data_IF_290976448542
#
_entry.id   IF_290976448542
#
_cell.length_a   1.000
_cell.length_b   1.000
_cell.length_c   1.000
_cell.angle_alpha   90.00
_cell.angle_beta   90.00
_cell.angle_gamma   90.00
#
_symmetry.space_group_name_H-M   'P 1'
#
loop_
_entity.id
_entity.type
_entity.pdbx_description
1 polymer ?
#
# COMPACT_ATOMS: atom_id res chain seq x y z
N UNK A 1 -45.41 -12.66 12.75
CA UNK A 1 -45.67 -12.13 12.48
C UNK A 1 -44.12 -12.17 11.50
N UNK A 2 -45.08 -12.89 10.24
CA UNK A 2 -43.76 -13.11 9.11
C UNK A 2 -42.80 -11.88 8.84
N UNK A 3 -42.24 -11.40 9.13
CA UNK A 3 -41.24 -10.01 8.06
C UNK A 3 -41.20 -10.58 6.92
N UNK A 4 -41.81 -10.37 5.91
CA UNK A 4 -42.09 -10.68 4.44
C UNK A 4 -39.93 -10.16 4.04
N UNK A 5 -39.59 -11.21 3.31
CA UNK A 5 -38.43 -10.93 2.52
C UNK A 5 -38.90 -10.20 1.64
N UNK A 6 -38.58 -8.71 1.81
CA UNK A 6 -38.31 -7.91 0.97
C UNK A 6 -37.41 -8.32 -0.53
N UNK A 7 -38.19 -8.84 -1.46
CA UNK A 7 -37.44 -8.81 -2.85
C UNK A 7 -37.28 -7.72 -2.94
N UNK A 8 -35.89 -7.19 -2.73
CA UNK A 8 -35.17 -5.80 -3.37
C UNK A 8 -35.14 -6.70 -4.95
N UNK A 9 -35.24 -6.20 -5.80
CA UNK A 9 -34.81 -6.13 -7.46
C UNK A 9 -34.48 -5.49 -7.83
N UNK A 10 -32.71 -5.99 -6.52
CA UNK A 10 -31.76 -5.05 -7.00
C UNK A 10 -30.73 -5.55 -8.65
N UNK A 11 -30.78 -5.30 -9.17
CA UNK A 11 -30.16 -5.86 -10.78
C UNK A 11 -28.83 -6.25 -10.27
N UNK A 12 -28.14 -5.78 -9.26
CA UNK A 12 -26.81 -6.06 -9.12
C UNK A 12 -27.10 -7.40 -8.00
N UNK A 13 -27.31 -8.24 -7.79
CA UNK A 13 -27.96 -9.36 -6.69
C UNK A 13 -27.31 -10.58 -7.46
N UNK A 14 -27.76 -10.60 -8.74
CA UNK A 14 -27.58 -11.68 -9.94
C UNK A 14 -26.27 -11.23 -10.56
N UNK A 15 -25.79 -10.52 -10.64
CA UNK A 15 -24.44 -10.54 -11.95
C UNK A 15 -23.19 -9.81 -11.02
N UNK A 16 -22.90 -9.32 -10.02
CA UNK A 16 -21.27 -9.21 -9.58
C UNK A 16 -20.87 -10.48 -8.71
N UNK A 17 -21.52 -11.37 -8.39
CA UNK A 17 -20.88 -12.16 -7.52
C UNK A 17 -20.57 -13.54 -8.52
N UNK A 18 -19.45 -13.66 -7.69
CA UNK A 18 -18.26 -14.53 -8.84
C UNK A 18 -18.71 -16.07 -8.28
N UNK A 19 -19.10 -16.77 -7.37
CA UNK A 19 -19.23 -17.36 -6.66
C UNK A 19 -20.66 -17.64 -5.86
N UNK A 20 -21.55 -18.94 -5.53
CA UNK A 20 -22.39 -18.77 -5.15
C UNK A 20 -22.53 -18.84 -3.54
N UNK A 21 -21.26 -19.02 -2.97
CA UNK A 21 -21.51 -18.53 -1.26
C UNK A 21 -21.21 -17.06 -1.04
N UNK A 22 -20.99 -16.23 -1.49
CA UNK A 22 -21.32 -14.47 -1.77
C UNK A 22 -22.29 -14.25 -1.82
N UNK A 23 -23.04 -14.69 -3.10
CA UNK A 23 -24.18 -14.60 -2.97
C UNK A 23 -25.34 -15.19 -2.27
N UNK A 24 -25.05 -15.93 -1.02
CA UNK A 24 -25.87 -16.46 -0.37
C UNK A 24 -25.83 -15.32 0.92
N UNK A 25 -24.37 -15.36 1.58
CA UNK A 25 -24.26 -14.10 2.19
C UNK A 25 -24.60 -12.92 1.95
N UNK A 26 -24.67 -12.58 1.04
CA UNK A 26 -25.26 -11.45 0.29
C UNK A 26 -26.45 -11.17 0.62
N UNK A 27 -27.59 -12.13 0.19
CA UNK A 27 -28.87 -12.38 0.19
C UNK A 27 -29.31 -12.31 1.82
N UNK A 28 -28.69 -13.37 2.58
CA UNK A 28 -28.84 -13.23 4.03
C UNK A 28 -28.46 -11.52 4.81
N UNK A 29 -27.58 -10.89 4.14
CA UNK A 29 -27.14 -9.74 4.80
C UNK A 29 -28.09 -8.82 4.80
N UNK A 30 -28.84 -8.57 3.32
CA UNK A 30 -29.74 -8.22 3.39
C UNK A 30 -30.65 -7.81 3.61
N UNK A 31 -31.13 -9.60 3.76
CA UNK A 31 -32.38 -10.05 4.56
C UNK A 31 -32.90 -9.83 5.85
N UNK A 32 -31.72 -9.07 6.47
CA UNK A 32 -31.74 -8.88 7.56
C UNK A 32 -31.40 -7.33 7.76
N UNK A 33 -31.55 -6.40 6.83
CA UNK A 33 -31.74 -5.15 6.65
C UNK A 33 -30.47 -4.39 6.75
N UNK A 34 -29.38 -5.42 6.53
CA UNK A 34 -27.82 -4.04 6.64
C UNK A 34 -27.95 -4.48 4.88
N UNK A 35 -26.85 -3.51 4.92
CA UNK A 35 -26.34 -2.81 3.58
C UNK A 35 -24.82 -3.49 3.14
N UNK A 36 -24.71 -3.77 2.31
CA UNK A 36 -23.09 -4.53 1.83
C UNK A 36 -22.62 -3.15 1.14
N UNK A 37 -21.41 -3.28 0.56
CA UNK A 37 -20.93 -2.77 -0.75
C UNK A 37 -21.40 -2.48 -1.97
N UNK A 38 -22.41 -3.48 -2.27
CA UNK A 38 -22.86 -3.61 -3.55
C UNK A 38 -24.35 -1.93 -3.05
N UNK A 39 -24.90 -2.58 -2.68
CA UNK A 39 -26.13 -1.39 -2.04
C UNK A 39 -25.52 0.09 -2.08
N UNK A 40 -24.32 -0.06 -0.90
CA UNK A 40 -23.63 1.45 -0.99
C UNK A 40 -22.97 1.57 -2.39
N UNK A 41 -22.56 1.02 -3.25
CA UNK A 41 -22.12 1.49 -4.75
C UNK A 41 -23.48 1.76 -5.19
N UNK A 42 -24.57 1.07 -5.23
CA UNK A 42 -25.57 1.50 -5.90
C UNK A 42 -26.62 2.80 -5.35
N UNK A 43 -26.36 3.02 -4.07
CA UNK A 43 -27.01 4.19 -3.89
C UNK A 43 -26.30 5.39 -4.28
N UNK A 44 -24.91 5.55 -4.79
CA UNK A 44 -23.81 6.87 -4.92
C UNK A 44 -23.90 6.62 -6.48
N UNK A 45 -25.05 5.92 -7.20
CA UNK A 45 -24.91 5.87 -8.47
C UNK A 45 -25.76 7.39 -8.92
N UNK A 46 -25.67 8.02 -10.18
CA UNK A 46 -24.55 7.98 -10.97
C UNK A 46 -23.41 8.66 -9.78
N UNK A 47 -22.02 8.15 -9.93
CA UNK A 47 -21.25 9.16 -9.02
C UNK A 47 -20.66 10.20 -10.30
N UNK A 48 -20.09 11.23 -9.67
CA UNK A 48 -19.60 12.18 -9.58
C UNK A 48 -19.10 12.36 -11.03
N UNK A 49 -19.82 12.93 -12.53
CA UNK A 49 -18.58 12.73 -14.06
C UNK A 49 -17.51 13.37 -13.79
N UNK A 50 -17.56 14.42 -13.05
CA UNK A 50 -16.30 15.08 -13.30
C UNK A 50 -15.31 14.18 -12.03
N UNK A 51 -15.62 13.86 -11.25
CA UNK A 51 -14.69 13.70 -9.80
C UNK A 51 -13.85 12.41 -10.41
N UNK A 52 -14.78 11.07 -11.22
CA UNK A 52 -14.56 10.03 -11.88
C UNK A 52 -13.55 10.20 -12.81
N UNK A 53 -13.79 11.32 -13.85
CA UNK A 53 -12.60 12.36 -14.25
C UNK A 53 -10.99 12.61 -14.04
N UNK A 54 -10.71 12.55 -12.57
CA UNK A 54 -10.17 12.92 -12.04
C UNK A 54 -9.95 14.50 -12.10
N UNK A 55 -10.92 15.41 -12.71
CA UNK A 55 -11.14 16.80 -13.15
C UNK A 55 -11.68 18.30 -11.83
N UNK A 56 -11.63 17.18 -10.67
CA UNK A 56 -11.56 17.67 -9.45
C UNK A 56 -10.96 18.31 -8.25
N UNK A 57 -9.78 19.26 -7.85
CA UNK A 57 -9.07 19.60 -6.88
C UNK A 57 -9.92 19.78 -5.59
N UNK A 58 -9.34 20.12 -4.58
CA UNK A 58 -9.56 20.06 -3.30
C UNK A 58 -8.80 19.97 -2.62
N UNK A 59 -7.27 20.83 -2.73
CA UNK A 59 -5.92 20.67 -1.61
C UNK A 59 -5.98 22.28 -1.52
N UNK A 60 -6.73 23.19 -1.65
CA UNK A 60 -6.82 24.10 -0.77
C UNK A 60 -8.08 24.65 -0.66
N UNK A 61 -8.37 25.81 0.31
CA UNK A 61 -9.38 26.63 0.81
C UNK A 61 -10.59 26.75 -0.15
N UNK A 62 -9.76 27.48 -1.14
CA UNK A 62 -10.49 27.84 -2.40
C UNK A 62 -11.65 27.18 -3.21
N UNK A 63 -11.45 25.63 -3.13
CA UNK A 63 -11.70 24.90 -4.03
C UNK A 63 -13.26 24.62 -3.39
N UNK A 64 -14.09 23.54 -3.66
CA UNK A 64 -13.47 22.64 -4.64
C UNK A 64 -13.92 23.18 -6.04
N UNK A 65 -12.18 22.85 -6.87
CA UNK A 65 -12.50 23.25 -8.22
C UNK A 65 -12.73 21.90 -9.06
N UNK A 66 -13.53 22.39 -9.96
CA UNK A 66 -14.38 21.84 -11.38
C UNK A 66 -13.97 21.75 -12.67
N UNK A 67 -13.31 21.46 -13.52
CA UNK A 67 -12.78 21.67 -14.76
C UNK A 67 -13.88 21.35 -15.82
N UNK A 68 -14.28 22.16 -16.65
CA UNK A 68 -15.08 21.95 -18.06
C UNK A 68 -14.64 22.48 -18.98
N UNK A 69 -15.60 22.63 -20.17
CA UNK A 69 -15.40 23.43 -21.36
C UNK A 69 -15.36 25.58 -20.69
N UNK A 70 -16.59 25.52 -19.65
CA UNK A 70 -17.14 26.40 -19.35
C UNK A 70 -15.84 27.32 -18.36
N UNK A 71 -15.18 26.25 -17.59
CA UNK A 71 -14.57 26.91 -16.30
C UNK A 71 -12.83 25.92 -16.25
N UNK A 72 -11.99 26.22 -17.34
CA UNK A 72 -11.03 25.23 -18.07
C UNK A 72 -9.96 25.30 -17.19
N UNK A 73 -10.14 26.38 -16.06
CA UNK A 73 -8.92 26.24 -14.80
C UNK A 73 -9.62 26.42 -13.58
N UNK A 74 -8.91 26.10 -12.32
CA UNK A 74 -8.97 26.03 -10.92
C UNK A 74 -8.71 27.60 -10.28
N UNK A 75 -9.17 27.87 -9.47
CA UNK A 75 -9.14 29.37 -8.71
C UNK A 75 -7.40 29.46 -9.08
N UNK A 76 -6.85 28.73 -8.65
CA UNK A 76 -5.03 28.89 -8.75
C UNK A 76 -4.38 28.77 -10.13
N UNK A 77 -5.55 28.55 -11.05
CA UNK A 77 -5.07 28.50 -12.48
C UNK A 77 -4.55 26.80 -13.02
N UNK A 78 -4.94 26.37 -11.80
CA UNK A 78 -4.41 24.82 -12.22
C UNK A 78 -5.38 23.79 -13.58
N UNK A 79 -5.11 23.79 -14.32
CA UNK A 79 -6.13 23.38 -15.52
C UNK A 79 -5.77 21.90 -15.16
N UNK A 80 -6.97 20.91 -16.33
CA UNK A 80 -7.60 19.58 -16.38
C UNK A 80 -5.71 18.73 -16.30
N UNK A 81 -4.99 19.15 -16.47
CA UNK A 81 -3.62 17.52 -16.66
C UNK A 81 -3.01 18.00 -15.69
N UNK A 82 -3.01 19.18 -15.13
CA UNK A 82 -2.24 19.49 -13.81
C UNK A 82 -2.69 18.78 -12.77
N UNK A 83 -4.43 18.86 -12.46
CA UNK A 83 -5.36 18.36 -11.44
C UNK A 83 -5.06 17.15 -10.95
N UNK A 84 -5.36 16.27 -12.61
CA UNK A 84 -5.00 14.95 -12.52
C UNK A 84 -4.05 14.09 -12.38
N UNK A 85 -3.31 14.73 -12.58
CA UNK A 85 -1.57 14.16 -12.17
C UNK A 85 -1.15 14.22 -10.46
N UNK A 86 -1.67 15.56 -10.28
CA UNK A 86 -1.53 16.02 -8.30
C UNK A 86 -2.36 14.85 -8.06
N UNK A 87 -4.01 14.66 -8.47
CA UNK A 87 -4.77 13.51 -7.61
C UNK A 87 -3.64 11.97 -7.93
N UNK A 88 -3.26 12.01 -8.81
CA UNK A 88 -3.03 10.32 -9.24
C UNK A 88 -2.01 10.57 -8.28
N UNK A 89 -0.58 11.38 -8.35
CA UNK A 89 0.35 11.31 -7.01
C UNK A 89 0.05 11.14 -5.78
N UNK A 90 -0.93 11.96 -5.60
CA UNK A 90 -1.51 11.77 -3.35
C UNK A 90 -1.91 10.52 -3.80
N UNK A 91 -2.93 9.66 -4.34
CA UNK A 91 -2.71 8.43 -4.58
C UNK A 91 -1.59 7.29 -4.66
N UNK A 92 -0.55 7.85 -5.08
CA UNK A 92 0.51 6.89 -4.75
C UNK A 92 1.27 7.31 -3.79
N UNK A 93 1.13 8.81 -3.06
CA UNK A 93 1.83 8.59 -2.05
C UNK A 93 1.14 8.43 -1.00
N UNK A 94 -0.21 7.89 -0.87
CA UNK A 94 -0.23 7.38 0.74
C UNK A 94 -0.49 6.39 0.59
N UNK A 95 -0.31 5.23 -0.67
CA UNK A 95 0.27 3.71 -1.21
C UNK A 95 1.07 3.42 -0.33
N UNK A 96 2.32 4.13 -0.77
CA UNK A 96 3.61 4.23 -0.62
C UNK A 96 3.83 4.87 1.22
N UNK A 97 3.41 5.95 1.65
CA UNK A 97 3.05 5.62 2.96
C UNK A 97 2.52 4.68 3.72
N UNK A 98 1.20 4.03 3.42
CA UNK A 98 1.01 2.61 4.10
C UNK A 98 2.28 1.69 4.13
N UNK A 99 2.85 1.30 2.82
CA UNK A 99 3.84 -0.06 3.04
C UNK A 99 4.83 0.62 4.23
N UNK A 100 5.69 1.90 3.72
CA UNK A 100 6.46 2.39 4.47
C UNK A 100 6.06 2.22 6.32
N UNK A 101 4.93 2.98 6.61
CA UNK A 101 4.65 2.84 7.81
C UNK A 101 4.80 1.04 8.36
N UNK A 102 4.39 0.13 7.38
CA UNK A 102 3.94 -1.47 7.85
C UNK A 102 5.75 -1.80 8.11
N UNK A 103 6.79 -1.40 6.89
CA UNK A 103 7.94 -1.65 6.78
C UNK A 103 8.88 -1.43 8.18
N UNK A 104 8.34 0.05 8.64
CA UNK A 104 8.83 0.38 10.04
C UNK A 104 8.88 -0.35 11.17
N UNK A 105 7.48 -0.61 11.59
CA UNK A 105 6.61 -1.26 12.50
C UNK A 105 7.40 -2.98 12.48
N UNK A 106 7.46 -3.43 10.94
CA UNK A 106 8.26 -4.44 11.42
C UNK A 106 9.93 -5.07 11.46
N UNK A 107 10.33 -3.64 11.14
CA UNK A 107 11.75 -3.26 11.14
C UNK A 107 12.23 -3.14 13.05
N UNK A 108 10.99 -1.96 13.56
CA UNK A 108 10.89 -2.08 15.16
C UNK A 108 10.97 -3.55 15.78
N UNK A 109 10.06 -4.05 15.25
CA UNK A 109 9.67 -5.24 16.08
C UNK A 109 11.00 -5.96 15.57
N UNK A 110 11.62 -6.24 14.46
CA UNK A 110 12.71 -7.00 14.34
C UNK A 110 14.04 -6.61 15.21
N UNK A 111 14.50 -5.13 15.51
CA UNK A 111 15.32 -4.84 16.32
C UNK A 111 15.06 -5.28 17.47
N UNK A 112 13.47 -4.72 18.38
CA UNK A 112 13.32 -5.47 19.76
C UNK A 112 13.66 -6.94 19.88
N UNK A 113 13.26 -7.69 18.87
CA UNK A 113 13.30 -9.25 19.12
C UNK A 113 15.07 -9.18 19.57
N UNK A 114 15.56 -8.87 18.66
CA UNK A 114 17.47 -8.69 18.86
C UNK A 114 17.88 -8.18 19.67
N UNK A 115 17.35 -6.98 20.39
CA UNK A 115 17.92 -6.39 21.62
C UNK A 115 16.96 -7.20 23.33
N UNK A 116 16.75 -8.55 22.55
CA UNK A 116 16.09 -9.07 23.77
C UNK A 116 14.69 -8.43 24.85
N UNK A 117 14.33 -7.52 23.88
CA UNK A 117 12.81 -6.47 24.28
C UNK A 117 11.42 -7.14 24.14
N UNK A 118 11.73 -8.08 23.11
CA UNK A 118 10.51 -8.77 22.67
C UNK A 118 10.06 -10.22 23.31
N UNK A 119 8.88 -10.43 23.20
CA UNK A 119 9.07 -12.30 23.45
C UNK A 119 8.90 -13.18 21.84
N UNK A 120 8.51 -12.23 21.10
CA UNK A 120 8.57 -12.87 19.69
C UNK A 120 9.87 -13.49 19.01
N UNK A 121 9.94 -14.74 18.54
CA UNK A 121 10.96 -14.97 17.70
C UNK A 121 11.80 -14.84 15.89
N UNK A 122 12.60 -14.86 15.97
CA UNK A 122 12.97 -15.05 14.46
C UNK A 122 12.50 -16.51 14.56
N UNK A 123 11.93 -17.07 12.75
CA UNK A 123 11.72 -18.11 12.76
C UNK A 123 12.05 -18.43 11.48
N UNK A 124 12.89 -17.75 10.63
CA UNK A 124 13.90 -18.18 10.01
C UNK A 124 15.27 -17.01 9.62
N UNK A 125 16.40 -17.52 10.72
CA UNK A 125 17.24 -17.01 10.71
C UNK A 125 18.21 -17.40 9.50
N UNK A 126 18.05 -18.54 8.65
CA UNK A 126 18.60 -18.65 7.44
C UNK A 126 18.92 -17.59 6.23
N UNK A 127 16.87 -17.32 5.94
CA UNK A 127 16.68 -16.19 5.94
C UNK A 127 17.50 -14.49 5.95
N UNK A 128 17.38 -14.55 6.95
CA UNK A 128 18.11 -13.41 7.65
C UNK A 128 19.71 -13.14 7.23
N UNK A 129 20.38 -14.55 7.87
CA UNK A 129 21.92 -14.58 7.59
C UNK A 129 21.88 -14.35 5.51
N UNK A 130 21.04 -14.98 5.08
CA UNK A 130 21.72 -14.55 3.68
C UNK A 130 21.07 -13.38 2.91
N UNK A 131 20.46 -12.36 3.99
CA UNK A 131 20.49 -10.87 3.03
C UNK A 131 21.15 -10.27 3.83
N UNK A 132 21.90 -10.64 5.37
CA UNK A 132 23.08 -10.21 5.81
C UNK A 132 24.25 -10.09 4.59
N UNK A 133 24.36 -11.53 4.24
CA UNK A 133 25.49 -11.88 3.55
C UNK A 133 24.90 -11.15 2.17
N UNK A 134 23.99 -10.95 1.80
CA UNK A 134 23.83 -9.97 0.23
C UNK A 134 24.33 -9.19 0.08
N UNK A 135 24.11 -8.37 1.73
CA UNK A 135 24.42 -7.22 1.73
C UNK A 135 26.12 -7.01 1.96
N UNK A 136 26.86 -7.63 1.70
CA UNK A 136 28.27 -7.92 2.01
C UNK A 136 28.81 -8.19 3.98
N UNK A 137 28.04 -8.11 4.82
CA UNK A 137 28.19 -8.05 5.83
C UNK A 137 28.43 -9.41 6.08
N UNK A 138 29.44 -9.72 7.57
CA UNK A 138 29.48 -10.60 8.42
C UNK A 138 28.23 -11.44 9.22
N UNK A 139 27.58 -12.02 7.81
CA UNK A 139 26.18 -13.54 8.72
C UNK A 139 26.96 -14.35 9.49
N UNK A 140 27.93 -14.55 10.44
CA UNK A 140 28.01 -15.92 10.55
C UNK A 140 28.19 -15.01 12.47
N UNK A 141 27.83 -13.66 12.68
CA UNK A 141 27.16 -13.42 14.04
C UNK A 141 26.47 -13.79 14.82
N UNK A 142 26.21 -13.72 16.02
CA UNK A 142 24.96 -13.89 16.16
C UNK A 142 23.46 -13.50 15.85
N UNK A 143 22.61 -14.28 15.59
CA UNK A 143 21.19 -13.98 15.25
C UNK A 143 20.43 -12.63 15.84
N UNK A 144 21.13 -12.01 17.03
CA UNK A 144 20.63 -11.42 18.14
C UNK A 144 21.39 -9.88 17.56
N UNK A 145 22.61 -10.20 16.94
CA UNK A 145 22.73 -8.59 16.57
C UNK A 145 22.90 -8.37 14.74
N UNK A 146 22.54 -9.59 14.19
CA UNK A 146 22.16 -9.69 12.40
C UNK A 146 20.58 -8.80 12.68
N UNK A 147 19.86 -9.59 13.49
CA UNK A 147 18.77 -8.62 13.91
C UNK A 147 18.53 -7.31 13.77
N UNK A 148 19.56 -7.17 15.01
CA UNK A 148 19.39 -5.35 15.10
C UNK A 148 20.19 -4.84 13.89
N UNK A 149 20.75 -5.02 13.58
CA UNK A 149 22.09 -4.66 12.33
C UNK A 149 21.22 -4.39 11.23
N UNK A 150 20.17 -5.74 10.63
CA UNK A 150 19.40 -5.40 9.21
C UNK A 150 18.41 -4.76 10.00
N UNK A 151 17.63 -4.61 10.88
CA UNK A 151 16.31 -3.81 11.35
C UNK A 151 17.28 -2.21 11.15
N UNK A 152 18.05 -1.65 11.75
CA UNK A 152 18.49 -0.13 11.76
C UNK A 152 18.95 0.34 10.10
N UNK A 153 19.80 -1.45 9.27
CA UNK A 153 19.38 -0.80 7.93
C UNK A 153 18.21 -0.32 7.00
N UNK A 154 17.51 -1.45 7.45
CA UNK A 154 16.03 -0.69 6.80
C UNK A 154 15.06 0.43 7.09
N UNK A 155 15.65 0.84 8.82
CA UNK A 155 15.41 2.32 9.43
C UNK A 155 15.90 3.37 8.41
N UNK A 156 17.17 3.20 8.58
CA UNK A 156 18.31 4.45 7.64
C UNK A 156 17.56 4.08 6.06
N UNK A 157 17.65 3.37 5.64
CA UNK A 157 17.11 3.57 4.07
C UNK A 157 15.47 3.87 4.22
N UNK A 158 14.91 3.74 5.12
CA UNK A 158 13.49 4.69 5.38
C UNK A 158 13.69 5.77 5.87
N UNK A 159 14.73 6.67 6.41
CA UNK A 159 14.74 7.76 6.76
C UNK A 159 15.85 8.31 5.75
N UNK A 160 16.76 8.17 4.69
CA UNK A 160 17.53 8.59 3.72
C UNK A 160 16.60 9.90 3.19
N UNK A 161 17.50 10.96 3.37
CA UNK A 161 16.72 12.12 1.87
C UNK A 161 16.79 11.84 0.35
N UNK A 162 15.84 12.81 -0.11
CA UNK A 162 15.02 12.60 -1.12
C UNK A 162 16.56 12.55 -2.43
N UNK A 163 17.63 13.38 -2.30
CA UNK A 163 18.95 13.27 -2.82
C UNK A 163 20.17 12.02 -2.51
N UNK A 164 19.78 10.83 -1.77
CA UNK A 164 20.07 9.59 -1.40
C UNK A 164 19.95 8.53 -1.90
N UNK A 165 20.41 8.16 -2.70
CA UNK A 165 19.75 6.78 -3.30
C UNK A 165 19.42 5.89 -2.31
N UNK A 166 18.94 5.23 -2.88
CA UNK A 166 18.34 3.77 -1.81
C UNK A 166 19.51 2.89 -1.84
N UNK A 167 20.17 2.16 -1.38
CA UNK A 167 21.03 1.15 -1.41
C UNK A 167 20.46 -0.04 -2.22
N UNK A 168 19.34 -0.59 -1.35
CA UNK A 168 18.50 -1.86 -2.04
C UNK A 168 18.17 -1.35 -3.80
N UNK A 169 17.93 -0.85 -4.14
CA UNK A 169 18.09 -0.49 -5.48
C UNK A 169 19.44 -0.46 -6.36
N UNK A 170 20.00 -0.13 -5.63
CA UNK A 170 21.76 -0.48 -6.35
C UNK A 170 22.21 -2.09 -6.16
N UNK A 171 21.27 -2.70 -5.42
CA UNK A 171 22.05 -4.18 -5.21
C UNK A 171 20.95 -5.26 -6.19
N UNK A 172 19.33 -4.76 -5.82
CA UNK A 172 18.39 -5.76 -6.37
C UNK A 172 17.95 -5.16 -7.91
N UNK A 173 18.16 -3.88 -7.91
CA UNK A 173 17.41 -3.85 -9.83
C UNK A 173 18.99 -4.36 -10.82
N UNK A 174 17.91 -4.62 -11.44
CA UNK A 174 18.54 -5.37 -12.96
C UNK A 174 19.39 -3.73 -13.69
N UNK A 175 20.45 -4.51 -13.98
CA UNK A 175 21.36 -3.36 -14.73
C UNK A 175 20.66 -2.22 -15.24
N UNK A 176 20.14 -3.03 -16.39
CA UNK A 176 19.36 -2.48 -17.61
C UNK A 176 18.06 -1.56 -17.09
N UNK A 177 17.70 -1.73 -15.41
CA UNK A 177 16.87 -0.87 -15.32
C UNK A 177 17.54 0.51 -14.39
N UNK A 178 18.03 0.14 -13.75
CA UNK A 178 19.49 1.07 -13.00
C UNK A 178 19.85 2.58 -14.32
N UNK A 179 20.34 1.94 -15.22
CA UNK A 179 20.65 2.72 -16.46
C UNK A 179 19.42 3.98 -17.05
N UNK A 180 18.41 3.20 -17.34
CA UNK A 180 17.38 3.85 -17.80
C UNK A 180 16.76 4.69 -16.56
N UNK A 181 16.82 4.27 -15.19
CA UNK A 181 16.00 5.42 -14.34
C UNK A 181 17.04 6.49 -13.81
N UNK A 182 18.49 6.31 -14.35
CA UNK A 182 19.70 7.31 -14.21
C UNK A 182 19.43 8.21 -15.29
N UNK A 183 19.18 8.03 -16.40
CA UNK A 183 18.89 8.40 -17.62
C UNK A 183 17.60 9.59 -17.66
N UNK A 184 16.95 8.51 -16.87
CA UNK A 184 15.69 9.44 -16.57
C UNK A 184 15.17 10.57 -15.56
N UNK A 185 16.15 10.53 -14.49
CA UNK A 185 16.16 11.27 -13.01
C UNK A 185 15.13 10.73 -12.20
N UNK A 186 15.09 9.18 -12.59
CA UNK A 186 13.80 8.08 -11.78
C UNK A 186 14.36 7.52 -10.46
N UNK A 187 15.95 7.45 -10.31
CA UNK A 187 16.94 7.03 -8.79
C UNK A 187 15.99 7.47 -7.98
N UNK A 188 15.41 6.86 -6.99
CA UNK A 188 14.58 7.83 -5.81
C UNK A 188 15.41 7.21 -4.56
N UNK A 189 15.03 8.15 -3.65
CA UNK A 189 15.74 8.46 -2.43
C UNK A 189 14.52 7.82 -1.47
N UNK A 190 15.35 8.10 -0.22
CA UNK A 190 13.89 7.21 1.15
C UNK A 190 12.33 7.05 0.51
N UNK A 191 11.97 5.96 0.69
CA UNK A 191 10.35 5.90 0.86
C UNK A 191 9.38 7.23 1.42
N UNK A 192 10.15 7.91 2.54
CA UNK A 192 9.52 8.73 3.38
C UNK A 192 10.17 10.09 3.14
N UNK A 193 11.16 10.56 2.49
CA UNK A 193 11.64 11.70 1.51
C UNK A 193 10.60 11.59 0.24
N UNK A 194 10.53 10.68 -0.41
CA UNK A 194 9.64 10.98 -1.78
C UNK A 194 8.17 11.28 -1.68
N UNK A 195 7.42 10.30 -0.50
CA UNK A 195 5.94 10.73 -0.39
C UNK A 195 6.49 12.66 0.87
N UNK A 196 7.28 12.87 1.17
CA UNK A 196 7.28 14.23 1.83
C UNK A 196 7.12 15.31 0.36
N UNK A 197 8.32 14.64 -0.60
CA UNK A 197 8.29 15.78 -1.73
C UNK A 197 7.46 15.54 -2.74
N UNK A 198 6.44 14.03 -2.76
CA UNK A 198 5.15 14.34 -3.23
C UNK A 198 4.17 15.10 -3.01
N UNK A 199 3.78 14.82 -1.90
CA UNK A 199 3.04 15.72 -1.07
C UNK A 199 3.29 17.15 -1.07
N UNK A 200 4.04 17.52 -1.26
CA UNK A 200 4.48 18.97 -1.35
C UNK A 200 4.50 19.31 -2.75
N UNK A 201 5.02 18.73 -3.83
CA UNK A 201 4.95 19.03 -5.30
C UNK A 201 2.96 18.90 -5.49
N UNK A 202 2.44 18.46 -4.63
CA UNK A 202 1.05 18.56 -4.67
C UNK A 202 -0.22 19.61 -4.68
N UNK A 203 0.96 20.79 -3.51
CA UNK A 203 0.52 21.99 -3.08
C UNK A 203 0.45 22.82 -4.51
N UNK A 204 -1.05 23.99 -3.95
CA UNK A 204 -1.07 24.79 -4.40
C UNK A 204 0.43 25.56 -4.78
N UNK A 205 0.66 26.20 -5.90
CA UNK A 205 1.67 27.24 -6.65
C UNK A 205 2.84 26.22 -6.28
N UNK A 206 3.12 25.41 -6.04
CA UNK A 206 4.71 24.10 -6.39
C UNK A 206 5.02 23.70 -7.43
N UNK A 207 4.35 22.70 -8.36
CA UNK A 207 4.58 22.22 -9.05
C UNK A 207 3.52 21.99 -10.16
N UNK A 208 3.63 22.40 -11.40
CA UNK A 208 2.57 23.37 -12.08
C UNK A 208 2.83 22.52 -13.60
N UNK A 209 3.86 21.16 -13.40
CA UNK A 209 4.13 20.49 -14.13
C UNK A 209 3.82 19.15 -14.36
N UNK A 210 2.90 18.23 -15.34
CA UNK A 210 2.21 17.12 -15.10
C UNK A 210 3.06 16.43 -15.17
N UNK A 211 4.39 16.32 -16.21
CA UNK A 211 4.90 15.15 -16.36
C UNK A 211 6.26 14.82 -15.37
N UNK A 212 6.08 16.35 -14.75
CA UNK A 212 7.35 16.20 -12.99
C UNK A 212 6.73 15.88 -12.33
N UNK A 213 5.07 15.83 -12.10
CA UNK A 213 4.22 15.07 -11.13
C UNK A 213 4.26 13.82 -11.38
N UNK A 214 4.02 13.05 -12.74
CA UNK A 214 4.51 11.94 -12.94
C UNK A 214 5.61 10.73 -12.87
N UNK A 215 6.40 11.82 -13.32
CA UNK A 215 7.99 11.38 -12.66
C UNK A 215 7.99 11.11 -11.01
N UNK A 216 7.40 12.19 -10.33
CA UNK A 216 7.13 11.97 -9.01
C UNK A 216 6.59 10.42 -8.58
N UNK A 217 5.43 10.42 -9.25
CA UNK A 217 4.31 9.30 -8.81
C UNK A 217 5.37 7.83 -9.32
N UNK A 218 6.68 8.13 -10.66
CA UNK A 218 7.01 6.42 -10.68
C UNK A 218 8.23 6.19 -9.66
N UNK A 219 8.76 7.99 -9.08
CA UNK A 219 9.98 7.46 -7.89
C UNK A 219 9.37 6.81 -6.79
N UNK A 220 8.03 7.25 -6.34
CA UNK A 220 7.75 7.15 -5.51
C UNK A 220 7.13 5.14 -5.79
N UNK A 221 6.77 4.63 -7.19
CA UNK A 221 6.90 3.24 -7.28
C UNK A 221 7.86 2.69 -6.64
N UNK A 222 8.97 3.33 -7.03
CA UNK A 222 10.13 2.59 -7.07
C UNK A 222 11.07 2.59 -5.10
N UNK A 223 10.28 3.69 -4.88
CA UNK A 223 10.61 3.59 -3.23
C UNK A 223 10.30 2.60 -2.42
N UNK A 224 8.80 2.70 -2.74
CA UNK A 224 7.80 1.61 -2.69
C UNK A 224 7.77 0.10 -2.69
N UNK A 225 8.46 -0.16 -3.69
CA UNK A 225 8.95 -1.80 -4.08
C UNK A 225 10.27 -2.03 -3.49
N UNK A 226 11.45 -1.24 -3.41
CA UNK A 226 12.27 -1.65 -3.15
C UNK A 226 12.82 -1.54 -1.60
N UNK A 227 12.10 -0.32 -0.98
CA UNK A 227 12.33 -0.33 0.57
C UNK A 227 11.03 -0.73 1.47
N UNK A 228 9.60 -0.83 0.80
CA UNK A 228 8.74 -0.43 1.44
C UNK A 228 8.25 -2.36 1.13
N UNK A 229 7.57 -2.22 0.17
CA UNK A 229 7.27 -3.64 -0.67
C UNK A 229 8.28 -4.99 -0.17
N UNK A 230 9.53 -4.69 -0.74
CA UNK A 230 10.52 -5.67 -0.44
C UNK A 230 11.19 -5.74 1.62
N UNK A 231 11.15 -4.61 1.80
CA UNK A 231 11.59 -4.83 3.24
C UNK A 231 9.98 -5.11 4.11
N UNK A 232 8.79 -5.28 3.56
CA UNK A 232 7.80 -6.01 4.45
C UNK A 232 7.99 -7.42 4.10
N UNK A 233 8.18 -8.13 2.90
CA UNK A 233 8.44 -9.48 2.41
C UNK A 233 9.61 -9.92 3.46
N UNK A 234 10.39 -9.49 3.17
CA UNK A 234 11.85 -10.20 3.74
C UNK A 234 12.02 -10.11 4.81
N UNK A 235 10.96 -9.24 5.96
CA UNK A 235 11.14 -8.97 7.25
C UNK A 235 10.14 -10.25 8.30
N UNK A 236 9.06 -10.02 7.40
CA UNK A 236 8.00 -10.80 7.60
C UNK A 236 8.34 -12.92 6.97
N UNK A 237 8.97 -12.70 6.92
CA UNK A 237 9.64 -13.99 5.97
C UNK A 237 10.98 -14.74 6.87
N UNK A 238 11.66 -13.53 7.68
CA UNK A 238 12.55 -13.88 8.97
C UNK A 238 11.80 -14.33 10.34
N UNK A 239 10.34 -12.86 10.23
CA UNK A 239 10.00 -13.62 11.85
C UNK A 239 8.87 -14.25 11.95
N UNK A 240 8.18 -14.72 10.46
CA UNK A 240 7.16 -15.84 10.49
C UNK A 240 7.77 -16.77 9.59
N UNK A 241 8.59 -16.96 9.25
CA UNK A 241 8.82 -18.23 8.85
C UNK A 241 8.57 -18.12 7.06
N UNK A 242 9.59 -18.28 6.47
CA UNK A 242 9.86 -18.18 4.44
C UNK A 242 8.62 -19.45 4.12
N UNK A 243 7.39 -19.03 3.25
CA UNK A 243 6.18 -19.40 3.13
C UNK A 243 6.52 -20.83 2.70
N UNK A 244 6.23 -22.25 2.60
CA UNK A 244 6.31 -23.37 1.72
C UNK A 244 5.07 -23.81 1.20
N UNK A 245 5.24 -24.55 0.22
CA UNK A 245 3.77 -25.07 -0.28
C UNK A 245 3.06 -26.00 1.28
N UNK A 246 1.65 -25.40 0.87
CA UNK A 246 0.61 -25.97 1.95
C UNK A 246 -0.72 -26.04 0.46
N UNK A 247 -1.48 -26.98 1.57
CA UNK A 247 -2.71 -27.57 1.69
C UNK A 247 -3.80 -26.43 2.86
N UNK A 248 -4.78 -25.93 2.10
CA UNK A 248 -5.49 -24.94 3.18
C UNK A 248 -7.05 -25.35 2.15
N UNK A 249 -8.21 -25.05 3.07
CA UNK A 249 -9.95 -24.59 2.85
C UNK A 249 -9.59 -23.06 2.62
N UNK A 250 -10.33 -22.69 1.56
CA UNK A 250 -10.81 -21.10 1.62
C UNK A 250 -12.19 -20.96 0.90
N UNK A 251 -12.27 -19.78 1.07
CA UNK A 251 -13.92 -19.30 0.96
C UNK A 251 -14.26 -19.28 2.21
N UNK A 252 -15.84 -19.09 2.33
CA UNK A 252 -16.47 -19.19 3.58
C UNK A 252 -16.89 -20.39 4.35
N UNK A 253 -17.01 -21.18 3.43
CA UNK A 253 -17.04 -22.49 3.95
C UNK A 253 -15.48 -23.12 4.91
N UNK A 254 -14.50 -22.34 5.39
CA UNK A 254 -13.78 -22.51 6.51
C UNK A 254 -14.10 -22.75 7.69
N UNK A 255 -15.62 -21.87 7.93
CA UNK A 255 -16.24 -21.86 9.16
C UNK A 255 -17.42 -22.91 10.20
N UNK A 256 -16.49 -23.37 10.57
CA UNK A 256 -17.33 -24.49 11.43
C UNK A 256 -18.32 -23.89 12.09
N UNK A 257 -19.61 -24.41 12.29
CA UNK A 257 -20.22 -24.16 13.02
C UNK A 257 -20.22 -24.71 14.44
N UNK A 258 -19.36 -25.58 14.52
CA UNK A 258 -19.36 -26.61 16.25
C UNK A 258 -18.17 -25.79 16.73
N UNK A 259 -17.77 -24.78 16.18
CA UNK A 259 -16.68 -24.42 16.61
C UNK A 259 -16.44 -22.39 17.31
N UNK A 260 -15.56 -22.37 18.09
CA UNK A 260 -15.07 -20.60 18.18
C UNK A 260 -14.78 -20.29 16.49
N UNK A 261 -15.32 -19.47 15.71
CA UNK A 261 -14.47 -18.80 14.62
C UNK A 261 -14.26 -17.62 15.07
N UNK A 262 -12.16 -17.72 14.96
CA UNK A 262 -11.38 -16.08 15.04
C UNK A 262 -10.69 -15.54 13.49
N UNK A 263 -11.33 -14.56 13.31
CA UNK A 263 -11.27 -14.23 12.00
C UNK A 263 -10.40 -13.17 12.36
N UNK A 264 -8.71 -13.14 11.69
CA UNK A 264 -8.06 -12.47 11.25
C UNK A 264 -8.18 -11.51 9.96
N UNK A 265 -7.62 -9.86 10.16
CA UNK A 265 -8.16 -9.27 9.28
C UNK A 265 -7.29 -7.90 9.49
N UNK A 266 -6.78 -7.78 8.53
CA UNK A 266 -5.47 -6.96 8.16
C UNK A 266 -4.32 -6.83 7.31
N UNK A 267 -3.88 -6.51 7.19
CA UNK A 267 -1.79 -6.74 6.51
C UNK A 267 -0.90 -6.84 7.23
N UNK A 268 -0.94 -6.41 8.49
CA UNK A 268 0.26 -7.06 9.34
C UNK A 268 -0.10 -8.38 10.52
N UNK A 269 0.67 -9.07 9.59
CA UNK A 269 0.42 -10.98 10.48
C UNK A 269 0.85 -11.23 11.69
N UNK A 270 1.75 -9.82 11.84
CA UNK A 270 2.66 -10.23 13.39
C UNK A 270 1.53 -10.36 14.36
N UNK A 271 0.27 -9.51 14.38
CA UNK A 271 -0.85 -8.92 15.32
C UNK A 271 -1.85 -10.19 15.02
N UNK A 272 -1.69 -10.97 13.37
CA UNK A 272 -2.56 -11.87 13.24
C UNK A 272 -3.36 -13.63 14.23
#
# INVERSE_FOLDING_TARGET
MKRGIMQTKSIVMKKRHQDAQSHELHQATVGHGMSTVFERFEAQQPQCGTCRKGLSCQLCSDGPCRISAKAPLGVCGANGDVIVARNLLQLAAIGTAANTYQCRNLANTLKAIGEGRSPLKIRDEGKLQRMCQGLGWDHTRPVSELAVQFADFMLSEIGKQDNEPMTLMDLFAVDKRKEVWKEKGLYAGSPSAEVLTALTKCMTNISNDPIDLMNTALRLGLANEYVGLWGITVIQDILLGTPELVKGAANIGCLDPGTVNIVSNGHQPVFA
#
